data_IF_835540006251
#
_entry.id   IF_835540006251
#
_cell.length_a   1.000
_cell.length_b   1.000
_cell.length_c   1.000
_cell.angle_alpha   90.00
_cell.angle_beta   90.00
_cell.angle_gamma   90.00
#
_symmetry.space_group_name_H-M   'P 1'
#
loop_
_entity.id
_entity.type
_entity.pdbx_description
1 polymer ?
#
# COMPACT_ATOMS: atom_id res chain seq x y z
N UNK A 1 -14.03 1.30 -21.19
CA UNK A 1 -15.47 0.79 -21.16
C UNK A 1 -15.75 2.25 -20.62
N UNK A 2 -15.17 3.10 -19.42
CA UNK A 2 -16.18 3.30 -18.19
C UNK A 2 -15.45 5.57 -18.44
N UNK A 3 -14.69 5.75 -19.89
CA UNK A 3 -14.25 6.42 -19.76
C UNK A 3 -14.31 6.97 -21.25
N UNK A 4 -15.00 8.01 -22.15
CA UNK A 4 -15.06 8.11 -23.39
C UNK A 4 -13.82 9.00 -23.68
N UNK A 5 -13.33 8.03 -24.57
CA UNK A 5 -11.94 8.40 -25.33
C UNK A 5 -12.31 9.24 -26.87
N UNK A 6 -11.33 9.96 -27.40
CA UNK A 6 -11.29 10.85 -28.81
C UNK A 6 -10.61 9.84 -29.70
N UNK A 7 -9.71 9.49 -29.21
CA UNK A 7 -9.02 8.25 -30.10
C UNK A 7 -8.67 7.04 -29.72
N UNK A 8 -8.69 6.08 -30.12
CA UNK A 8 -8.41 4.33 -29.62
C UNK A 8 -7.10 3.48 -30.54
N UNK A 9 -6.52 2.73 -30.00
CA UNK A 9 -6.08 2.21 -31.03
C UNK A 9 -5.89 0.79 -29.93
N UNK A 10 -6.26 -0.63 -30.87
CA UNK A 10 -6.47 -2.09 -30.71
C UNK A 10 -4.94 -2.93 -30.97
N UNK A 11 -4.04 -2.19 -30.61
CA UNK A 11 -2.30 -3.12 -30.89
C UNK A 11 -1.81 -3.12 -29.82
N UNK A 12 -0.72 -3.44 -30.13
CA UNK A 12 0.51 -3.68 -28.85
C UNK A 12 0.92 -2.48 -28.17
N UNK A 13 0.99 -2.08 -27.33
CA UNK A 13 1.11 -0.35 -27.02
C UNK A 13 2.77 0.11 -27.36
N UNK A 14 3.40 -1.41 -27.54
CA UNK A 14 5.22 -0.86 -27.63
C UNK A 14 5.10 -0.71 -29.28
N UNK A 15 4.62 -1.28 -30.39
CA UNK A 15 4.40 -1.14 -31.55
C UNK A 15 4.09 0.54 -31.99
N UNK A 16 2.75 0.47 -31.50
CA UNK A 16 2.08 1.88 -31.56
C UNK A 16 2.90 2.67 -30.98
N UNK A 17 3.76 2.90 -29.84
CA UNK A 17 4.70 3.78 -29.71
C UNK A 17 6.20 4.14 -30.60
N UNK A 18 6.59 2.58 -30.94
CA UNK A 18 7.55 2.71 -31.91
C UNK A 18 6.71 3.82 -32.99
N UNK A 19 5.64 2.96 -33.93
CA UNK A 19 5.10 3.87 -34.83
C UNK A 19 4.55 5.26 -34.59
N UNK A 20 4.15 6.04 -34.04
CA UNK A 20 3.92 7.17 -33.37
C UNK A 20 5.02 7.93 -33.24
N UNK A 21 6.64 7.48 -32.74
CA UNK A 21 7.91 8.15 -32.82
C UNK A 21 8.58 8.33 -34.05
N UNK A 22 8.11 7.05 -34.81
CA UNK A 22 8.40 7.05 -36.10
C UNK A 22 7.97 8.41 -37.04
N UNK A 23 6.86 8.36 -37.06
CA UNK A 23 6.27 9.33 -37.61
C UNK A 23 6.93 10.64 -36.84
N UNK A 24 6.47 10.71 -35.65
CA UNK A 24 7.05 11.97 -35.62
C UNK A 24 8.39 12.33 -36.05
N UNK A 25 9.32 11.80 -35.98
CA UNK A 25 10.54 12.38 -36.05
C UNK A 25 10.51 12.30 -38.05
N UNK A 26 9.75 11.21 -38.50
CA UNK A 26 9.81 11.32 -40.18
C UNK A 26 9.19 12.67 -41.12
N UNK A 27 8.17 13.21 -40.21
CA UNK A 27 7.53 14.21 -40.29
C UNK A 27 8.16 15.69 -39.56
N UNK A 28 9.24 15.62 -39.19
CA UNK A 28 9.71 16.76 -38.07
C UNK A 28 8.60 17.76 -37.57
N UNK A 29 8.29 16.77 -36.80
CA UNK A 29 7.21 17.27 -36.06
C UNK A 29 7.44 17.84 -34.51
N UNK A 30 7.84 19.41 -35.02
CA UNK A 30 8.51 20.08 -33.79
C UNK A 30 6.89 20.41 -32.45
N UNK A 31 7.24 19.85 -31.32
CA UNK A 31 6.35 20.03 -30.14
C UNK A 31 7.01 21.89 -29.12
N UNK A 32 8.07 22.17 -30.05
CA UNK A 32 8.68 23.01 -29.24
C UNK A 32 7.68 24.09 -29.01
N UNK A 33 7.82 25.18 -28.21
CA UNK A 33 7.07 26.69 -27.96
C UNK A 33 5.87 26.74 -27.52
N UNK A 34 5.40 25.67 -27.05
CA UNK A 34 4.60 25.42 -26.48
C UNK A 34 4.44 25.94 -24.71
N UNK A 35 4.17 27.12 -24.26
CA UNK A 35 4.45 27.59 -23.04
C UNK A 35 3.27 26.67 -22.06
N UNK A 36 4.10 25.56 -20.96
CA UNK A 36 3.21 25.44 -20.04
C UNK A 36 3.73 25.56 -18.37
N UNK A 37 4.01 26.73 -18.63
CA UNK A 37 3.62 27.68 -17.36
C UNK A 37 2.21 27.63 -16.20
N UNK A 38 1.94 28.38 -17.17
CA UNK A 38 0.21 28.11 -16.32
C UNK A 38 -0.17 27.19 -16.10
N UNK A 39 0.07 25.69 -16.52
CA UNK A 39 -0.24 24.61 -15.75
C UNK A 39 0.60 24.11 -15.47
N UNK A 40 1.76 24.27 -14.98
CA UNK A 40 2.96 24.16 -13.84
C UNK A 40 2.68 24.53 -12.66
N UNK A 41 2.19 26.02 -13.09
CA UNK A 41 1.25 26.47 -12.03
C UNK A 41 0.65 26.66 -11.06
N UNK A 42 -0.84 26.06 -11.93
CA UNK A 42 -1.65 25.07 -10.93
C UNK A 42 -1.46 23.86 -10.60
N UNK A 43 -0.78 22.85 -11.19
CA UNK A 43 -0.28 21.79 -10.62
C UNK A 43 0.55 22.29 -9.26
N UNK A 44 1.60 23.45 -9.30
CA UNK A 44 2.29 23.17 -8.17
C UNK A 44 1.38 23.76 -7.14
N UNK A 45 0.56 24.64 -7.48
CA UNK A 45 -0.73 24.77 -6.18
C UNK A 45 -1.10 24.06 -5.55
N UNK A 46 -1.55 22.98 -6.29
CA UNK A 46 -2.13 21.34 -6.16
C UNK A 46 -1.24 20.69 -5.11
N UNK A 47 0.13 20.68 -5.12
CA UNK A 47 1.23 20.49 -4.42
C UNK A 47 1.09 20.52 -2.83
N UNK A 48 0.85 22.13 -2.97
CA UNK A 48 1.17 22.68 -1.78
C UNK A 48 -0.18 22.40 -0.57
N UNK A 49 -0.70 21.41 -1.20
CA UNK A 49 -1.61 21.10 -0.43
C UNK A 49 -1.27 20.21 0.51
N UNK A 50 -0.26 18.92 0.18
CA UNK A 50 0.50 17.95 0.91
C UNK A 50 -0.22 17.16 1.75
N UNK A 51 -1.43 16.85 0.55
CA UNK A 51 -2.21 15.61 0.58
C UNK A 51 -1.64 14.32 1.56
N UNK A 52 -0.42 13.95 1.62
CA UNK A 52 0.33 12.66 2.20
C UNK A 52 0.88 12.87 3.31
N UNK A 53 0.59 14.53 3.76
CA UNK A 53 1.47 14.77 5.21
C UNK A 53 0.65 14.17 6.19
N UNK A 54 1.62 13.75 7.48
CA UNK A 54 0.86 13.42 8.60
C UNK A 54 1.71 13.39 9.90
N UNK A 55 1.39 13.86 10.75
CA UNK A 55 1.81 14.30 12.04
C UNK A 55 2.72 12.63 12.94
N UNK A 56 3.66 12.23 12.75
CA UNK A 56 4.53 11.37 14.19
C UNK A 56 4.54 12.37 14.83
N UNK A 57 3.93 11.68 16.53
CA UNK A 57 3.83 11.96 17.75
C UNK A 57 5.10 10.75 18.02
N UNK A 58 4.97 10.97 19.34
CA UNK A 58 6.47 10.29 19.75
C UNK A 58 6.24 8.91 20.71
N UNK A 59 4.78 8.65 21.00
CA UNK A 59 4.32 7.11 21.60
C UNK A 59 3.95 6.26 20.21
N UNK A 60 2.76 6.46 19.54
CA UNK A 60 1.76 5.62 18.88
C UNK A 60 2.90 5.77 17.54
N UNK A 61 2.97 4.53 16.87
CA UNK A 61 3.89 4.31 15.37
C UNK A 61 2.46 4.94 14.69
N UNK A 62 2.52 5.64 13.57
CA UNK A 62 1.68 5.82 12.55
C UNK A 62 2.35 4.98 11.42
N UNK A 63 0.62 3.76 10.51
CA UNK A 63 1.02 2.96 10.04
C UNK A 63 1.50 4.13 8.71
N UNK A 64 1.66 5.04 8.19
CA UNK A 64 1.92 6.11 7.33
C UNK A 64 3.51 5.92 7.58
N UNK A 65 4.51 6.38 8.65
CA UNK A 65 5.36 6.36 9.34
C UNK A 65 6.24 5.44 9.13
N UNK A 66 5.64 3.72 9.36
CA UNK A 66 5.86 2.82 9.60
C UNK A 66 6.79 2.76 8.23
N UNK A 67 5.68 2.70 7.00
CA UNK A 67 6.26 2.01 5.64
C UNK A 67 7.25 3.56 5.06
N UNK A 68 6.93 4.40 5.47
CA UNK A 68 8.47 5.22 4.90
C UNK A 68 9.39 4.79 5.62
N UNK A 69 9.55 4.58 7.08
CA UNK A 69 10.66 4.33 7.56
C UNK A 69 10.97 3.06 7.03
N UNK A 70 9.96 2.08 6.73
CA UNK A 70 10.34 0.41 5.74
C UNK A 70 11.43 1.19 4.58
N UNK A 71 10.63 1.71 3.93
CA UNK A 71 11.44 2.32 2.60
C UNK A 71 12.25 3.22 2.37
N UNK A 72 12.78 3.73 3.80
CA UNK A 72 14.30 4.59 3.90
C UNK A 72 15.37 3.39 4.13
N UNK A 73 14.91 2.60 4.71
CA UNK A 73 15.85 1.85 5.49
C UNK A 73 16.28 0.70 4.16
N UNK A 74 15.43 0.26 3.48
CA UNK A 74 15.40 -0.44 2.21
C UNK A 74 15.93 0.19 1.15
N UNK A 75 15.63 1.15 0.64
CA UNK A 75 15.68 1.91 -0.77
C UNK A 75 17.25 1.83 -1.25
N UNK A 76 18.27 1.11 -1.19
CA UNK A 76 19.13 0.81 -1.12
C UNK A 76 19.26 -0.88 -2.07
N UNK A 77 18.15 -1.58 -1.71
CA UNK A 77 18.46 -2.69 -2.17
C UNK A 77 17.18 -3.02 -2.69
N UNK A 78 17.46 -4.36 -3.68
CA UNK A 78 16.96 -4.64 -4.59
C UNK A 78 15.37 -5.51 -4.49
N UNK A 79 14.27 -4.43 -3.89
CA UNK A 79 13.45 -4.75 -3.07
C UNK A 79 11.88 -4.92 -4.12
N UNK A 80 11.58 -6.49 -3.65
CA UNK A 80 9.84 -6.49 -4.32
C UNK A 80 8.71 -6.11 -2.85
N UNK A 81 8.27 -5.73 -3.72
CA UNK A 81 6.84 -5.57 -2.26
C UNK A 81 5.60 -6.23 -2.70
N UNK A 82 5.13 -7.13 -2.18
CA UNK A 82 3.80 -7.84 -2.33
C UNK A 82 3.08 -6.74 -1.11
N UNK A 83 1.78 -7.06 -1.08
CA UNK A 83 0.52 -6.74 -0.26
C UNK A 83 -0.47 -7.39 -0.08
N UNK A 84 -0.85 -7.35 1.48
CA UNK A 84 -2.29 -8.15 1.18
C UNK A 84 -3.16 -7.27 1.24
N UNK A 85 -4.27 -7.42 1.42
CA UNK A 85 -5.58 -6.22 1.09
C UNK A 85 -6.06 -5.50 2.04
N UNK A 86 -6.20 -4.39 2.32
CA UNK A 86 -7.02 -3.31 3.09
C UNK A 86 -6.41 -1.64 3.25
N UNK A 87 -6.08 -1.66 4.46
CA UNK A 87 -5.83 0.19 4.54
C UNK A 87 -3.79 -0.15 4.78
N UNK A 88 -3.49 -1.28 4.99
CA UNK A 88 -1.82 -1.96 4.67
C UNK A 88 -1.56 -1.46 2.97
N UNK A 89 -2.11 -1.94 2.43
CA UNK A 89 -2.12 -2.29 0.90
C UNK A 89 -2.38 -0.04 0.20
N UNK A 90 -3.22 0.18 0.66
CA UNK A 90 -3.09 1.82 0.42
C UNK A 90 -2.10 2.46 1.11
N UNK A 91 -1.68 2.42 2.20
CA UNK A 91 -0.75 3.12 2.89
C UNK A 91 0.87 2.79 1.75
N UNK A 92 1.30 1.26 1.51
CA UNK A 92 2.24 0.84 1.16
C UNK A 92 1.95 1.37 -0.62
N UNK A 93 1.01 1.83 -1.10
CA UNK A 93 0.96 2.16 -2.58
C UNK A 93 1.04 3.74 -2.33
N UNK A 94 0.89 4.72 -1.15
CA UNK A 94 1.51 6.43 -1.17
C UNK A 94 2.53 6.49 -0.44
N UNK A 95 3.04 5.46 0.53
CA UNK A 95 4.49 5.79 0.95
C UNK A 95 5.67 5.16 0.45
N UNK A 96 5.52 3.95 0.43
CA UNK A 96 6.69 3.09 -0.61
C UNK A 96 6.98 3.51 -1.86
N UNK A 97 8.28 3.79 -1.90
CA UNK A 97 8.49 4.52 -3.44
C UNK A 97 9.22 3.36 -4.34
N UNK A 98 8.88 3.60 -5.95
CA UNK A 98 9.32 2.64 -6.84
C UNK A 98 10.35 3.68 -7.44
N UNK A 99 11.52 2.78 -7.78
CA UNK A 99 12.09 3.07 -8.60
C UNK A 99 12.30 2.48 -10.31
N UNK A 100 11.86 1.27 -10.32
CA UNK A 100 12.32 -0.03 -10.67
C UNK A 100 10.81 -0.50 -10.86
N UNK A 101 10.41 -0.77 -12.37
CA UNK A 101 9.01 -1.63 -12.86
C UNK A 101 9.01 -2.88 -12.18
N UNK A 102 7.74 -3.62 -12.35
CA UNK A 102 6.98 -4.82 -11.39
C UNK A 102 8.14 -5.06 -10.05
N UNK A 103 8.06 -3.94 -9.46
CA UNK A 103 7.99 -4.17 -8.30
C UNK A 103 7.15 -4.35 -7.19
N UNK A 104 6.66 -3.67 -7.46
CA UNK A 104 5.02 -3.71 -7.01
C UNK A 104 3.88 -4.73 -7.16
N UNK A 105 3.41 -5.86 -6.20
CA UNK A 105 3.03 -6.85 -6.80
C UNK A 105 1.25 -6.88 -5.73
N UNK A 106 0.96 -6.80 -6.17
CA UNK A 106 -0.76 -6.59 -5.51
C UNK A 106 -1.98 -7.07 -6.16
N UNK A 107 -3.28 -7.26 -5.32
CA UNK A 107 -4.17 -7.96 -5.80
C UNK A 107 -5.31 -6.26 -6.01
N UNK A 108 -4.90 -5.58 -6.92
CA UNK A 108 -5.42 -4.27 -7.14
C UNK A 108 -6.64 -4.37 -7.90
N UNK A 109 -7.02 -5.54 -8.56
CA UNK A 109 -8.52 -5.53 -9.44
C UNK A 109 -9.57 -6.38 -8.65
N UNK A 110 -9.08 -7.30 -8.19
CA UNK A 110 -10.35 -8.18 -7.02
C UNK A 110 -9.80 -7.54 -5.50
N UNK A 111 -8.63 -7.10 -5.30
CA UNK A 111 -8.80 -6.60 -3.61
C UNK A 111 -8.75 -7.88 -3.31
N UNK A 112 -8.08 -9.48 -3.41
CA UNK A 112 -8.27 -10.51 -2.65
C UNK A 112 -7.24 -10.81 -1.43
N UNK A 113 -7.69 -10.76 0.14
CA UNK A 113 -7.07 -10.46 0.65
C UNK A 113 -6.64 -12.05 1.01
N UNK A 114 -5.32 -12.13 1.50
CA UNK A 114 -4.54 -13.49 1.23
C UNK A 114 -3.76 -13.56 0.41
N UNK A 115 -3.59 -12.36 -0.48
CA UNK A 115 -2.78 -12.65 -1.37
C UNK A 115 -0.95 -12.31 -1.52
N UNK A 116 -0.75 -11.74 -0.83
CA UNK A 116 0.31 -10.87 -0.06
C UNK A 116 1.17 -12.32 0.02
N UNK A 117 1.22 -12.89 1.10
CA UNK A 117 2.05 -13.93 1.08
C UNK A 117 2.36 -15.11 0.52
N UNK A 118 1.43 -15.66 -0.40
CA UNK A 118 1.70 -16.60 -1.41
C UNK A 118 2.25 -15.64 -2.72
N UNK A 119 2.21 -14.81 -3.03
CA UNK A 119 2.81 -14.30 -4.06
C UNK A 119 3.76 -13.51 -3.53
N UNK A 120 4.50 -13.38 -2.26
CA UNK A 120 5.57 -12.92 -1.72
C UNK A 120 6.92 -14.38 -1.94
N UNK A 121 5.83 -15.41 -1.78
CA UNK A 121 6.81 -16.87 -1.86
C UNK A 121 6.89 -17.06 -3.64
N UNK A 122 6.14 -17.08 -4.03
CA UNK A 122 6.51 -17.02 -6.10
C UNK A 122 7.56 -15.65 -6.29
N UNK A 123 7.29 -14.47 -5.88
CA UNK A 123 8.42 -13.33 -5.82
C UNK A 123 9.96 -13.91 -5.31
N UNK A 124 9.94 -14.49 -4.38
CA UNK A 124 11.21 -15.16 -3.78
C UNK A 124 11.71 -16.09 -4.01
N UNK A 125 11.07 -16.93 -4.97
CA UNK A 125 11.57 -18.42 -5.71
C UNK A 125 12.34 -17.36 -6.75
N UNK A 126 11.65 -16.68 -7.47
CA UNK A 126 11.91 -16.09 -9.16
C UNK A 126 13.09 -15.08 -8.54
N UNK A 127 13.28 -14.40 -7.65
CA UNK A 127 13.90 -13.14 -7.43
C UNK A 127 15.24 -13.52 -6.05
N UNK A 128 15.80 -14.94 -5.80
CA UNK A 128 16.34 -15.47 -4.91
C UNK A 128 17.46 -14.37 -4.39
N UNK A 129 17.86 -13.23 -4.74
CA UNK A 129 19.09 -12.42 -4.60
C UNK A 129 18.36 -11.50 -4.03
N UNK A 130 16.96 -11.01 -4.33
CA UNK A 130 16.46 -9.62 -3.76
C UNK A 130 15.49 -10.17 -2.49
N UNK A 131 15.44 -8.77 -2.18
CA UNK A 131 14.76 -8.57 -0.66
C UNK A 131 13.56 -8.54 -1.21
N UNK A 132 12.27 -9.38 -0.83
CA UNK A 132 11.03 -9.62 -0.56
C UNK A 132 10.22 -9.45 0.73
N UNK A 133 9.44 -8.39 0.59
CA UNK A 133 8.65 -7.43 1.73
C UNK A 133 7.42 -7.68 1.29
N UNK A 134 6.22 -8.64 1.86
CA UNK A 134 4.99 -8.38 2.05
C UNK A 134 4.62 -7.64 2.62
N UNK A 135 3.72 -6.73 2.85
CA UNK A 135 3.28 -5.42 3.79
C UNK A 135 1.42 -6.08 3.69
N UNK A 136 1.68 -6.13 5.34
CA UNK A 136 0.18 -7.12 5.53
C UNK A 136 -0.56 -6.22 6.49
N UNK A 137 -1.79 -6.33 6.56
CA UNK A 137 -2.45 -6.12 7.81
C UNK A 137 -2.97 -7.86 8.54
N UNK A 138 -2.89 -7.80 9.77
CA UNK A 138 -2.97 -9.02 10.55
C UNK A 138 -4.25 -9.95 10.23
N UNK A 139 -5.44 -9.25 9.94
CA UNK A 139 -6.71 -10.21 9.53
C UNK A 139 -6.42 -10.78 7.89
N UNK A 140 -5.85 -10.20 7.20
CA UNK A 140 -5.56 -10.33 5.61
C UNK A 140 -4.69 -11.67 5.68
N UNK A 141 -3.21 -11.07 6.18
CA UNK A 141 -2.13 -11.90 6.75
C UNK A 141 -2.63 -14.01 7.13
N UNK A 142 -3.82 -13.82 8.07
CA UNK A 142 -3.86 -14.77 8.39
C UNK A 142 -4.66 -15.81 7.47
N UNK A 143 -5.39 -15.00 6.29
CA UNK A 143 -6.26 -15.91 5.76
C UNK A 143 -5.41 -16.89 4.87
N UNK A 144 -3.96 -17.07 4.54
CA UNK A 144 -3.00 -17.69 4.10
C UNK A 144 -2.05 -17.77 4.75
N UNK A 145 -1.72 -17.94 6.11
CA UNK A 145 -0.54 -18.03 7.11
C UNK A 145 0.25 -19.59 6.96
N UNK A 146 -0.54 -20.30 6.07
CA UNK A 146 0.07 -22.03 5.93
C UNK A 146 1.06 -21.82 4.75
N UNK A 147 1.42 -20.83 4.54
CA UNK A 147 2.46 -20.13 3.17
C UNK A 147 3.84 -20.30 3.79
N UNK A 148 3.63 -19.96 4.94
CA UNK A 148 4.69 -19.73 5.92
C UNK A 148 5.84 -21.35 6.07
N UNK A 149 5.23 -21.92 6.02
CA UNK A 149 5.38 -23.55 6.06
C UNK A 149 6.37 -23.68 4.69
N UNK A 150 5.64 -23.19 3.74
CA UNK A 150 6.36 -23.25 2.15
C UNK A 150 7.78 -22.46 2.58
N UNK A 151 7.33 -21.05 2.97
CA UNK A 151 8.90 -20.37 2.75
C UNK A 151 9.93 -20.61 3.69
N UNK A 152 9.41 -21.50 5.18
CA UNK A 152 10.68 -22.26 5.73
C UNK A 152 10.56 -23.52 5.12
N UNK A 153 10.07 -24.12 4.57
CA UNK A 153 10.55 -25.41 3.36
C UNK A 153 11.48 -24.89 2.66
N UNK A 154 11.43 -24.07 2.17
CA UNK A 154 12.52 -23.69 0.81
C UNK A 154 13.64 -22.45 1.37
N UNK A 155 13.65 -22.06 2.91
CA UNK A 155 14.74 -21.54 3.02
C UNK A 155 14.08 -20.09 2.56
N UNK A 156 13.38 -19.19 1.64
CA UNK A 156 12.86 -18.34 1.43
C UNK A 156 12.85 -16.95 2.53
N UNK A 157 13.92 -15.91 2.72
CA UNK A 157 13.96 -15.23 3.30
C UNK A 157 13.25 -14.01 3.38
N UNK A 158 12.00 -13.88 3.07
CA UNK A 158 10.68 -13.25 3.14
C UNK A 158 10.53 -13.03 4.39
N UNK A 159 9.99 -11.62 4.08
CA UNK A 159 9.78 -10.18 5.46
C UNK A 159 8.50 -10.24 5.27
N UNK A 160 7.60 -10.83 6.09
CA UNK A 160 6.60 -10.18 6.24
C UNK A 160 6.23 -8.89 7.50
N UNK A 161 5.41 -8.05 7.15
CA UNK A 161 5.34 -6.38 7.65
C UNK A 161 4.27 -6.68 7.84
N UNK A 162 4.09 -6.84 9.23
CA UNK A 162 2.56 -6.71 9.53
C UNK A 162 2.31 -5.34 10.64
N UNK A 163 1.99 -4.04 9.45
CA UNK A 163 1.06 -2.96 10.57
C UNK A 163 -0.73 -3.89 11.06
N UNK A 164 0.15 -3.55 12.42
CA UNK A 164 -1.14 -4.42 13.64
C UNK A 164 -1.59 -3.53 13.95
N UNK A 165 -3.02 -2.95 13.45
CA UNK A 165 -3.67 -2.24 14.15
C UNK A 165 -5.18 -2.67 15.26
N UNK A 166 -5.35 -4.21 15.15
CA UNK A 166 -6.31 -4.54 15.79
C UNK A 166 -7.76 -4.30 15.30
N UNK A 167 -7.40 -4.30 13.72
CA UNK A 167 -9.06 -3.78 12.97
C UNK A 167 -8.87 -4.28 11.85
N UNK A 168 -9.66 -4.95 11.56
CA UNK A 168 -10.16 -5.03 9.84
C UNK A 168 -10.29 -3.38 9.29
N UNK A 169 -9.30 -2.81 8.99
CA UNK A 169 -9.31 -1.46 8.89
C UNK A 169 -9.69 -0.51 8.16
N UNK A 170 -9.84 -1.50 6.80
CA UNK A 170 -10.30 -0.56 5.53
C UNK A 170 -12.13 -0.85 6.07
N UNK A 171 -12.36 -1.99 6.75
CA UNK A 171 -14.24 -1.82 7.21
C UNK A 171 -14.14 -0.84 7.87
N UNK A 172 -13.77 -0.83 9.24
CA UNK A 172 -13.81 0.30 10.10
C UNK A 172 -13.77 1.79 9.20
N UNK A 173 -12.76 1.79 8.85
CA UNK A 173 -12.73 3.46 7.73
C UNK A 173 -13.82 3.79 7.17
N UNK A 174 -14.71 2.79 6.60
CA UNK A 174 -16.02 2.66 5.85
C UNK A 174 -16.96 3.12 6.78
N UNK A 175 -17.09 2.21 8.25
CA UNK A 175 -17.85 2.69 9.17
C UNK A 175 -18.09 3.78 9.91
N UNK A 176 -16.53 4.51 10.03
CA UNK A 176 -16.70 5.78 9.95
C UNK A 176 -16.69 6.44 9.66
N UNK A 177 -16.32 6.49 7.99
CA UNK A 177 -16.81 7.44 7.18
C UNK A 177 -18.17 7.48 6.77
N UNK A 178 -18.56 6.60 5.95
CA UNK A 178 -19.97 6.37 5.26
C UNK A 178 -20.82 5.92 6.19
N UNK A 179 -20.72 5.17 7.35
CA UNK A 179 -21.83 4.57 7.87
C UNK A 179 -22.13 5.32 9.29
N UNK A 180 -21.63 6.29 9.94
CA UNK A 180 -22.38 7.23 10.61
C UNK A 180 -20.99 6.43 12.21
N UNK A 181 -19.97 6.21 12.04
CA UNK A 181 -19.48 5.38 13.08
C UNK A 181 -20.20 4.09 13.57
N UNK A 182 -20.78 3.36 13.09
CA UNK A 182 -21.77 2.33 13.37
C UNK A 182 -20.90 0.77 13.27
N UNK A 183 -20.18 1.41 13.92
CA UNK A 183 -18.81 -0.27 13.90
C UNK A 183 -19.61 -1.82 14.19
N UNK A 184 -19.41 -2.77 13.51
CA UNK A 184 -19.99 -4.24 13.69
C UNK A 184 -18.36 -4.61 12.99
N UNK A 185 -18.20 -5.69 13.56
CA UNK A 185 -17.51 -6.77 13.61
C UNK A 185 -16.01 -6.46 12.65
N UNK A 186 -15.63 -5.37 12.61
CA UNK A 186 -14.17 -5.21 12.29
C UNK A 186 -13.14 -4.62 12.97
N UNK A 187 -14.06 -5.17 14.76
CA UNK A 187 -12.46 -5.08 15.99
C UNK A 187 -12.18 -6.79 16.13
N UNK A 188 -11.03 -6.75 15.97
CA UNK A 188 -9.91 -7.69 16.27
C UNK A 188 -9.38 -8.53 17.34
N UNK A 189 -10.10 -8.73 18.74
CA UNK A 189 -9.29 -8.91 19.99
C UNK A 189 -8.77 -10.08 20.46
N UNK A 190 -9.19 -11.06 19.72
CA UNK A 190 -8.45 -12.17 19.70
C UNK A 190 -7.44 -12.73 18.81
N UNK A 191 -6.40 -12.00 18.42
CA UNK A 191 -5.38 -11.89 17.26
C UNK A 191 -4.45 -13.05 18.31
N UNK A 192 -3.35 -13.95 17.07
CA UNK A 192 -2.47 -14.61 17.93
C UNK A 192 -1.38 -13.65 18.59
N UNK A 193 -0.38 -14.23 19.10
CA UNK A 193 0.82 -13.33 19.25
C UNK A 193 2.10 -14.31 18.00
N UNK A 194 1.85 -12.85 17.03
CA UNK A 194 2.41 -12.97 15.58
C UNK A 194 3.75 -13.81 16.06
N UNK A 195 4.25 -12.92 17.14
CA UNK A 195 6.03 -13.56 17.13
C UNK A 195 6.55 -15.13 17.72
N UNK A 196 5.32 -15.54 18.40
CA UNK A 196 5.61 -16.94 18.96
C UNK A 196 4.61 -17.34 17.69
N UNK A 197 3.69 -17.16 16.82
CA UNK A 197 3.29 -17.62 15.65
C UNK A 197 4.37 -18.11 14.88
N UNK A 198 5.36 -17.02 14.51
CA UNK A 198 6.24 -17.29 13.19
C UNK A 198 7.44 -18.51 14.06
N UNK A 199 7.65 -18.30 15.31
CA UNK A 199 8.70 -19.38 15.99
C UNK A 199 7.69 -20.85 15.55
N UNK A 200 6.40 -20.65 15.99
CA UNK A 200 5.72 -22.25 16.06
C UNK A 200 6.01 -22.83 14.43
N UNK A 201 6.23 -22.04 13.16
CA UNK A 201 6.61 -22.43 11.98
C UNK A 201 7.97 -22.32 11.83
N UNK A 202 8.87 -22.21 12.65
CA UNK A 202 10.01 -22.01 12.70
C UNK A 202 11.06 -21.01 11.78
N UNK A 203 10.05 -19.72 11.94
CA UNK A 203 10.33 -18.67 11.64
C UNK A 203 10.94 -18.00 12.43
N UNK A 204 11.29 -16.39 12.18
CA UNK A 204 11.44 -15.85 13.31
C UNK A 204 10.38 -14.30 13.33
N UNK A 205 10.24 -14.17 14.81
CA UNK A 205 9.51 -13.16 15.10
C UNK A 205 10.00 -11.98 15.71
N UNK A 206 9.71 -11.06 15.09
CA UNK A 206 10.40 -9.68 15.63
C UNK A 206 8.92 -8.81 16.17
N UNK A 207 8.91 -7.66 16.68
CA UNK A 207 8.13 -6.55 16.99
C UNK A 207 8.86 -5.13 17.48
N UNK A 208 7.65 -4.22 16.81
CA UNK A 208 8.21 -3.15 17.66
C UNK A 208 6.63 -2.67 18.07
N UNK A 209 6.48 -2.03 19.57
CA UNK A 209 5.03 -1.51 20.28
C UNK A 209 4.98 0.28 19.93
N UNK A 210 6.30 0.86 19.98
CA UNK A 210 6.52 2.05 20.04
C UNK A 210 7.40 2.63 18.53
N UNK A 211 7.38 4.14 18.74
CA UNK A 211 8.58 4.89 17.56
C UNK A 211 9.41 4.36 17.77
N UNK A 212 10.32 4.16 19.24
CA UNK A 212 11.64 3.92 19.24
C UNK A 212 12.58 2.70 19.00
N UNK A 213 11.45 1.80 18.61
CA UNK A 213 11.89 0.20 18.53
C UNK A 213 11.74 0.01 17.27
N UNK A 214 10.88 1.17 16.40
CA UNK A 214 10.55 0.57 15.03
C UNK A 214 11.96 0.34 13.72
N UNK A 215 12.95 1.15 14.21
CA UNK A 215 14.05 1.22 13.11
C UNK A 215 15.20 -0.19 13.21
N UNK A 216 15.07 -0.32 14.44
CA UNK A 216 16.08 -1.20 14.72
C UNK A 216 15.07 -2.67 14.83
N UNK A 217 13.68 -2.58 14.75
CA UNK A 217 13.41 -3.78 14.54
C UNK A 217 13.05 -4.27 12.96
N UNK A 218 12.91 -2.73 12.03
CA UNK A 218 12.94 -3.10 10.99
C UNK A 218 14.36 -3.64 9.94
N UNK A 219 15.39 -2.80 10.55
CA UNK A 219 16.82 -3.53 10.50
C UNK A 219 16.92 -5.00 11.04
N UNK A 220 16.90 -5.54 12.14
CA UNK A 220 16.87 -6.50 12.12
C UNK A 220 16.02 -7.56 11.65
N UNK A 221 15.48 -7.47 11.56
CA UNK A 221 13.96 -7.89 10.07
C UNK A 221 15.17 -8.20 8.87
N UNK A 222 15.02 -7.25 8.38
CA UNK A 222 16.22 -6.89 7.10
C UNK A 222 17.57 -7.92 6.78
N UNK A 223 17.83 -8.11 8.14
CA UNK A 223 19.09 -8.58 8.16
C UNK A 223 19.14 -10.09 8.71
N UNK A 224 18.27 -10.52 9.14
CA UNK A 224 18.03 -12.22 8.93
C UNK A 224 18.00 -13.02 7.59
N UNK A 225 18.54 -13.73 7.24
CA UNK A 225 18.68 -14.58 6.06
C UNK A 225 17.51 -15.99 6.84
N UNK A 226 16.39 -15.42 6.59
CA UNK A 226 15.21 -16.57 7.14
C UNK A 226 13.88 -15.73 6.67
N UNK A 227 12.85 -16.32 6.59
CA UNK A 227 11.25 -15.79 6.72
C UNK A 227 11.21 -15.25 8.17
N UNK A 228 10.81 -13.65 8.16
CA UNK A 228 10.57 -13.02 9.50
C UNK A 228 9.42 -12.68 9.37
N UNK A 229 8.28 -12.72 10.94
CA UNK A 229 7.20 -11.72 10.76
C UNK A 229 7.47 -10.81 11.60
N UNK A 230 7.23 -9.78 11.14
CA UNK A 230 7.52 -8.33 12.09
C UNK A 230 6.34 -7.27 12.22
N UNK A 231 5.71 -7.58 13.57
CA UNK A 231 4.46 -7.08 13.97
C UNK A 231 4.21 -6.12 14.98
N UNK A 232 4.52 -5.02 13.86
CA UNK A 232 4.29 -3.78 13.70
C UNK A 232 2.97 -2.57 14.82
N UNK A 233 3.14 -3.01 15.70
CA UNK A 233 1.70 -2.00 16.48
C UNK A 233 1.29 -0.68 15.99
N UNK A 234 0.89 -0.35 15.31
CA UNK A 234 0.33 0.92 15.21
C UNK A 234 -0.73 1.61 15.22
N UNK A 235 -1.16 2.98 15.22
CA UNK A 235 -2.48 4.11 15.53
C UNK A 235 -3.45 3.13 14.98
N UNK A 236 -4.78 2.64 15.80
CA UNK A 236 -5.69 1.68 15.73
C UNK A 236 -6.78 2.63 14.62
N UNK A 237 -6.93 4.28 14.74
CA UNK A 237 -7.48 4.63 14.63
C UNK A 237 -7.54 5.08 13.27
N UNK A 238 -6.18 4.97 12.26
CA UNK A 238 -5.62 6.04 11.61
C UNK A 238 -6.78 5.94 10.26
N UNK A 239 -6.78 6.84 9.58
CA UNK A 239 -7.39 6.60 8.38
C UNK A 239 -6.34 7.07 6.75
N UNK A 240 -7.35 6.16 5.94
CA UNK A 240 -6.41 6.39 4.58
C UNK A 240 -6.64 7.32 4.22
N UNK A 241 -6.36 8.53 3.77
CA UNK A 241 -6.21 9.72 3.06
C UNK A 241 -5.30 10.50 2.21
N UNK A 242 -5.12 10.62 1.39
CA UNK A 242 -6.53 10.65 0.17
C UNK A 242 -7.54 9.87 0.13
N UNK A 243 -9.21 9.56 -0.06
CA UNK A 243 -9.52 8.54 -0.43
C UNK A 243 -11.05 9.29 -1.55
N UNK A 244 -11.06 8.41 -2.68
CA UNK A 244 -12.75 8.98 -3.12
C UNK A 244 -13.41 7.93 -2.76
N UNK A 245 -14.50 8.32 -2.41
CA UNK A 245 -15.72 7.46 -1.71
C UNK A 245 -15.98 6.86 -2.84
N UNK A 246 -16.58 5.47 -2.73
CA UNK A 246 -17.37 4.96 -4.11
C UNK A 246 -18.56 5.48 -4.71
N UNK A 247 -18.68 5.82 -5.89
CA UNK A 247 -19.20 6.21 -7.30
C UNK A 247 -18.72 7.92 -7.16
N UNK A 248 -17.78 8.20 -6.06
CA UNK A 248 -17.74 9.71 -6.55
C UNK A 248 -16.71 9.73 -7.69
N UNK A 249 -16.50 10.81 -8.21
CA UNK A 249 -15.28 11.63 -9.16
C UNK A 249 -13.82 12.42 -8.40
N UNK A 250 -12.72 11.60 -9.00
CA UNK A 250 -11.49 12.22 -8.54
C UNK A 250 -11.74 13.85 -7.80
N UNK A 251 -12.21 14.59 -8.15
CA UNK A 251 -12.20 15.97 -7.56
C UNK A 251 -12.89 16.02 -6.03
N UNK A 252 -13.93 15.13 -5.85
CA UNK A 252 -14.24 14.79 -5.11
C UNK A 252 -13.82 14.31 -3.41
N UNK A 253 -12.94 13.79 -4.14
CA UNK A 253 -12.27 13.22 -2.92
C UNK A 253 -11.73 13.93 -1.54
N UNK A 254 -11.64 12.83 -0.18
CA UNK A 254 -11.60 13.66 0.44
C UNK A 254 -10.61 13.58 1.21
N UNK A 255 -9.58 14.69 1.59
CA UNK A 255 -8.60 14.98 1.94
C UNK A 255 -7.91 14.71 3.32
N UNK A 256 -9.22 14.57 4.10
CA UNK A 256 -9.39 14.54 5.74
C UNK A 256 -10.08 14.34 6.34
N UNK A 257 -10.50 13.55 7.74
CA UNK A 257 -11.55 13.49 8.53
C UNK A 257 -12.52 14.55 8.34
N UNK A 258 -11.77 16.05 8.77
CA UNK A 258 -12.63 17.29 8.42
C UNK A 258 -13.59 17.38 7.06
N UNK A 259 -13.08 16.65 6.36
CA UNK A 259 -14.01 16.88 4.82
C UNK A 259 -15.23 16.31 4.84
N UNK A 260 -15.30 15.52 5.81
CA UNK A 260 -16.43 14.56 6.26
C UNK A 260 -17.85 15.40 6.49
N UNK A 261 -17.45 16.55 7.42
CA UNK A 261 -18.31 17.64 7.80
C UNK A 261 -19.02 18.13 7.07
N UNK A 262 -18.48 18.54 5.59
CA UNK A 262 -19.50 18.98 4.55
C UNK A 262 -20.71 18.31 3.99
N UNK A 263 -21.47 18.61 4.63
CA UNK A 263 -23.44 18.26 4.01
C UNK A 263 -23.64 17.32 2.74
N UNK A 264 -22.90 17.66 2.02
CA UNK A 264 -22.73 17.57 0.51
C UNK A 264 -22.15 16.05 0.37
N UNK A 265 -21.15 15.93 1.16
CA UNK A 265 -20.30 14.95 1.10
C UNK A 265 -20.85 13.33 2.19
N UNK A 266 -22.11 14.04 2.97
CA UNK A 266 -22.59 12.80 4.17
C UNK A 266 -24.09 12.14 3.20
N UNK A 267 -24.51 13.10 2.27
CA UNK A 267 -25.63 12.29 1.37
C UNK A 267 -25.18 11.27 0.26
N UNK A 268 -24.36 11.21 -0.03
CA UNK A 268 -23.10 10.33 -1.14
C UNK A 268 -22.70 9.30 -0.63
N UNK A 269 -22.64 8.81 0.90
CA UNK A 269 -22.38 7.53 1.37
C UNK A 269 -23.72 6.79 1.22
N UNK A 270 -24.85 7.66 1.04
CA UNK A 270 -25.90 6.24 1.50
C UNK A 270 -27.00 5.96 0.18
N UNK A 271 -26.50 6.56 -0.99
CA UNK A 271 -26.75 5.76 -2.81
C UNK A 271 -26.45 4.44 -2.90
N UNK A 272 -25.43 3.70 -2.03
CA UNK A 272 -24.67 2.10 -1.43
C UNK A 272 -25.09 1.30 -1.03
N UNK A 273 -26.28 1.14 -0.47
CA UNK A 273 -27.13 0.22 -0.06
C UNK A 273 -28.39 -0.09 -0.76
#
# INVERSE_FOLDING_TARGET
>A
KNVKVNFHTNTDITLTLLEINSFIDSNNIDFGGKDYSNWWGQINEWRKKECLHYEQGDEVIKPQHAISRLYELTKQKDTYVTTEVGQHQMWAAQYYKFSKPNRWITSGGLGTMGFGMPAAVGAQMANPDSLVIDIAGEASFLMNIQEIATAVQYKLPIKIFILNNEYMGMVRQWQELLHGSRYSESYVDALPDFKKLAESFNAVGVRAKNISELDDTINEMVSIDRPVIADIWVDKKENCFPMIPSGAAHHEMLLSKYDKENPENQEKGKVLV
#
